data_IF_006785070521
#
_entry.id   IF_006785070521
#
_cell.length_a   1.000
_cell.length_b   1.000
_cell.length_c   1.000
_cell.angle_alpha   90.00
_cell.angle_beta   90.00
_cell.angle_gamma   90.00
#
_symmetry.space_group_name_H-M   'P 1'
#
loop_
_entity.id
_entity.type
_entity.pdbx_description
1 polymer ?
#
# COMPACT_ATOMS: atom_id res chain seq x y z
N UNK A 1 -30.83 -14.31 -5.67
CA UNK A 1 -29.01 -14.18 -6.00
C UNK A 1 -29.19 -13.43 -4.91
N UNK A 2 -28.11 -13.87 -3.87
CA UNK A 2 -27.05 -13.19 -3.32
C UNK A 2 -26.37 -11.90 -3.72
N UNK A 3 -26.68 -10.82 -3.20
CA UNK A 3 -25.74 -9.74 -3.67
C UNK A 3 -23.95 -9.92 -3.42
N UNK A 4 -23.60 -10.15 -3.56
CA UNK A 4 -22.10 -10.03 -3.57
C UNK A 4 -21.48 -9.17 -2.87
N UNK A 5 -21.62 -8.50 -1.79
CA UNK A 5 -21.18 -7.29 -1.41
C UNK A 5 -19.47 -7.54 -1.42
N UNK A 6 -18.75 -6.31 -1.18
CA UNK A 6 -17.21 -6.06 -1.11
C UNK A 6 -17.27 -6.24 0.86
N UNK A 7 -16.69 -7.27 1.30
CA UNK A 7 -15.82 -7.44 2.51
C UNK A 7 -14.76 -6.69 2.89
N UNK A 8 -14.69 -5.48 3.43
CA UNK A 8 -13.42 -4.82 3.64
C UNK A 8 -12.97 -5.15 5.26
N UNK A 9 -11.33 -5.67 5.81
CA UNK A 9 -10.79 -5.94 6.59
C UNK A 9 -9.45 -4.81 6.92
N UNK A 10 -9.72 -3.49 7.38
CA UNK A 10 -8.32 -3.18 8.00
C UNK A 10 -7.84 -3.45 9.12
N UNK A 11 -6.50 -3.06 9.08
CA UNK A 11 -5.80 -3.31 10.04
C UNK A 11 -4.67 -2.38 9.97
N UNK A 12 -4.94 -1.45 10.81
CA UNK A 12 -3.50 -0.19 10.86
C UNK A 12 -3.19 0.13 12.39
N UNK A 13 -2.06 0.79 12.73
CA UNK A 13 -1.24 1.12 14.21
C UNK A 13 -0.80 2.25 13.67
N UNK A 14 -1.06 3.27 14.39
CA UNK A 14 -0.43 4.15 14.71
C UNK A 14 0.95 4.60 15.09
N UNK A 15 1.92 5.15 14.21
CA UNK A 15 3.63 5.64 14.34
C UNK A 15 3.70 4.12 14.09
N UNK A 16 3.67 2.90 13.26
CA UNK A 16 4.47 1.83 13.02
C UNK A 16 5.10 2.39 11.76
N UNK A 17 6.09 1.52 11.54
CA UNK A 17 7.50 1.26 10.62
C UNK A 17 7.22 -0.34 9.71
N UNK A 18 7.40 -0.37 8.33
CA UNK A 18 7.55 -1.56 7.58
C UNK A 18 8.31 -2.57 8.59
N UNK A 19 9.50 -2.73 9.02
CA UNK A 19 9.89 -3.78 9.54
C UNK A 19 9.01 -4.12 10.86
N UNK A 20 8.10 -3.87 11.52
CA UNK A 20 7.38 -4.08 11.95
C UNK A 20 6.02 -5.36 12.00
N UNK A 21 5.32 -4.56 10.33
CA UNK A 21 4.61 -5.64 9.97
C UNK A 21 5.45 -7.03 8.79
N UNK A 22 6.85 -6.92 8.30
CA UNK A 22 7.49 -7.45 8.22
C UNK A 22 7.93 -8.75 8.74
N UNK A 23 7.36 -8.41 10.48
CA UNK A 23 8.06 -9.53 11.81
C UNK A 23 6.46 -9.84 12.36
N UNK A 24 6.99 -11.00 13.10
CA UNK A 24 5.69 -11.75 13.83
C UNK A 24 4.78 -11.18 14.43
N UNK A 25 5.33 -9.71 15.05
CA UNK A 25 4.50 -8.77 15.62
C UNK A 25 3.10 -8.81 15.59
N UNK A 26 3.22 -8.21 14.46
CA UNK A 26 1.81 -7.57 13.63
C UNK A 26 0.66 -8.78 13.11
N UNK A 27 1.25 -10.08 13.07
CA UNK A 27 0.53 -10.88 12.60
C UNK A 27 -0.47 -11.28 11.26
N UNK A 28 0.75 -10.78 10.05
CA UNK A 28 -0.17 -10.52 8.82
C UNK A 28 0.40 -12.00 8.57
N UNK A 29 0.98 -13.00 8.38
CA UNK A 29 0.56 -14.21 8.24
C UNK A 29 -0.79 -15.06 8.94
N UNK A 30 -0.74 -14.70 10.23
CA UNK A 30 -2.13 -15.22 10.74
C UNK A 30 -3.70 -14.46 10.18
N UNK A 31 -3.39 -13.20 9.69
CA UNK A 31 -4.55 -12.47 9.40
C UNK A 31 -4.58 -13.11 7.72
N UNK A 32 -3.76 -13.23 7.12
CA UNK A 32 -3.76 -14.05 5.49
C UNK A 32 -4.33 -15.41 5.63
N UNK A 33 -4.01 -16.25 6.53
CA UNK A 33 -4.81 -17.31 6.86
C UNK A 33 -5.97 -17.43 6.97
N UNK A 34 -6.50 -16.54 7.87
CA UNK A 34 -7.98 -16.35 8.72
C UNK A 34 -8.44 -15.91 7.52
N UNK A 35 -8.27 -14.50 6.87
CA UNK A 35 -8.91 -13.92 6.08
C UNK A 35 -9.35 -14.14 4.24
N UNK A 36 -8.32 -15.11 4.28
CA UNK A 36 -8.09 -15.30 2.96
C UNK A 36 -8.44 -14.29 1.95
N UNK A 37 -8.05 -12.99 1.66
CA UNK A 37 -8.18 -12.16 1.30
C UNK A 37 -8.28 -12.12 -0.31
N UNK A 38 -8.91 -12.10 -1.21
CA UNK A 38 -8.88 -11.62 -2.35
C UNK A 38 -8.09 -10.51 -3.34
N UNK A 39 -7.37 -9.63 -2.30
CA UNK A 39 -6.74 -8.51 -2.74
C UNK A 39 -5.89 -8.19 -0.84
N UNK A 40 -4.55 -7.65 -1.47
CA UNK A 40 -3.93 -7.38 0.01
C UNK A 40 -3.92 -5.51 -0.50
N UNK A 41 -4.29 -4.73 -0.02
CA UNK A 41 -3.44 -3.53 0.00
C UNK A 41 -2.40 -3.00 1.27
N UNK A 42 -1.26 -2.40 0.87
CA UNK A 42 -0.29 -2.42 2.00
C UNK A 42 0.05 -0.87 1.87
N UNK A 43 -0.87 0.32 2.30
CA UNK A 43 -0.20 1.32 3.00
C UNK A 43 0.31 1.66 3.88
N UNK A 44 2.03 1.70 4.23
CA UNK A 44 2.97 1.57 4.87
C UNK A 44 4.77 2.84 4.23
N UNK A 45 4.96 3.29 4.78
CA UNK A 45 6.27 3.89 4.36
C UNK A 45 6.18 5.21 4.93
N UNK A 46 4.79 5.77 5.35
CA UNK A 46 4.74 7.50 5.66
C UNK A 46 5.89 7.60 6.73
N UNK A 47 6.04 6.77 7.98
CA UNK A 47 7.19 7.12 8.83
C UNK A 47 8.12 7.45 9.04
N UNK A 48 8.40 5.95 7.85
CA UNK A 48 10.52 6.12 7.04
C UNK A 48 10.24 7.35 6.10
N UNK A 49 9.56 8.14 5.74
CA UNK A 49 9.97 9.92 5.21
C UNK A 49 10.63 10.47 5.96
N UNK A 50 10.71 10.43 7.14
CA UNK A 50 11.36 10.88 8.42
C UNK A 50 13.10 10.64 8.53
N UNK A 51 13.08 9.61 8.14
CA UNK A 51 14.25 8.59 8.12
C UNK A 51 15.45 9.37 7.50
N UNK A 52 16.84 9.11 7.46
CA UNK A 52 18.22 9.12 6.94
C UNK A 52 18.42 7.83 6.28
N UNK A 53 18.39 6.95 6.68
CA UNK A 53 18.60 5.39 5.47
C UNK A 53 17.20 4.89 5.53
N UNK A 54 16.71 5.48 4.75
CA UNK A 54 15.22 4.37 3.74
C UNK A 54 15.82 3.23 3.14
N UNK A 55 16.79 3.30 2.63
CA UNK A 55 17.84 2.02 1.93
C UNK A 55 17.61 0.93 2.65
N UNK A 56 17.60 0.91 4.07
CA UNK A 56 17.76 -0.52 4.71
C UNK A 56 15.86 -1.20 5.20
N UNK A 57 14.89 -0.41 4.45
CA UNK A 57 13.36 -0.96 3.72
C UNK A 57 13.88 -1.79 3.22
N UNK A 58 14.52 -1.99 2.41
CA UNK A 58 14.80 -2.74 1.21
C UNK A 58 14.08 -4.41 1.54
N UNK A 59 15.11 -4.82 2.49
CA UNK A 59 14.98 -6.56 2.89
C UNK A 59 13.26 -6.15 3.20
N UNK A 60 13.14 -5.72 4.14
CA UNK A 60 12.04 -5.78 4.65
C UNK A 60 10.85 -5.70 3.86
N UNK A 61 10.49 -4.95 2.91
CA UNK A 61 9.83 -4.80 2.11
C UNK A 61 9.55 -6.18 1.06
N UNK A 62 10.45 -6.62 0.63
CA UNK A 62 10.64 -7.99 0.07
C UNK A 62 10.12 -8.96 1.16
N UNK A 63 10.45 -8.87 2.64
CA UNK A 63 9.69 -9.91 3.13
C UNK A 63 8.65 -9.61 3.29
N UNK A 64 7.75 -8.60 3.71
CA UNK A 64 6.57 -8.42 3.70
C UNK A 64 5.77 -8.95 2.23
N UNK A 65 6.35 -8.53 1.54
CA UNK A 65 5.55 -9.07 0.06
C UNK A 65 5.29 -10.20 -0.14
N UNK A 66 6.66 -10.70 0.72
CA UNK A 66 6.42 -12.66 0.40
C UNK A 66 5.39 -13.06 0.73
N UNK A 67 5.13 -12.83 2.16
CA UNK A 67 4.05 -13.26 3.29
C UNK A 67 2.63 -13.33 2.07
N UNK A 68 2.41 -12.57 0.70
CA UNK A 68 1.32 -12.54 0.27
C UNK A 68 1.36 -13.89 -0.33
N UNK A 69 2.10 -15.06 -1.06
CA UNK A 69 2.48 -15.86 -1.69
C UNK A 69 2.07 -15.36 -2.87
N UNK A 70 0.75 -16.19 -3.34
CA UNK A 70 -0.26 -15.80 -4.61
C UNK A 70 -1.22 -15.24 -4.40
N UNK A 71 -1.70 -14.66 -3.16
CA UNK A 71 -2.89 -13.34 -2.61
C UNK A 71 -2.08 -12.10 -3.66
N UNK A 72 -2.96 -11.49 -4.70
CA UNK A 72 -3.22 -10.43 -5.70
C UNK A 72 -2.43 -9.04 -4.12
N UNK A 73 -1.36 -8.54 -4.58
CA UNK A 73 -1.07 -7.36 -3.60
C UNK A 73 -1.03 -6.16 -4.28
N UNK A 74 -1.41 -5.10 -4.01
CA UNK A 74 -0.83 -3.35 -4.31
C UNK A 74 -0.43 -2.81 -3.33
N UNK A 75 0.87 -2.70 -2.98
CA UNK A 75 1.55 -1.31 -2.41
C UNK A 75 1.75 -0.28 -2.60
N UNK A 76 1.32 0.74 -2.11
CA UNK A 76 0.67 1.73 -2.03
C UNK A 76 1.94 2.91 -1.13
N UNK A 77 2.58 3.48 -2.03
CA UNK A 77 3.46 4.73 -1.98
C UNK A 77 3.07 5.46 -0.73
N UNK A 78 3.64 5.87 0.21
CA UNK A 78 3.17 7.43 0.70
C UNK A 78 3.22 8.32 0.15
N UNK A 79 1.80 9.26 -0.02
CA UNK A 79 2.62 10.85 -0.63
C UNK A 79 3.67 11.71 0.19
N UNK A 80 3.71 12.36 0.01
CA UNK A 80 5.50 13.08 0.75
C UNK A 80 4.56 14.33 1.15
N UNK A 81 5.22 14.02 2.90
CA UNK A 81 4.90 15.65 3.54
C UNK A 81 6.11 16.02 3.75
N UNK A 82 6.12 17.38 3.79
CA UNK A 82 7.27 18.36 3.87
C UNK A 82 7.94 18.67 2.71
N UNK A 83 7.41 18.17 1.41
CA UNK A 83 8.37 18.16 0.26
C UNK A 83 9.58 17.37 -0.09
N UNK A 84 10.27 16.40 1.32
CA UNK A 84 11.88 16.23 1.06
C UNK A 84 11.09 14.52 0.40
N UNK A 85 11.55 14.31 -0.99
CA UNK A 85 11.75 12.35 -0.79
C UNK A 85 13.32 12.23 0.19
N UNK A 86 13.18 11.50 0.56
CA UNK A 86 14.43 10.51 1.24
C UNK A 86 15.15 9.66 -0.06
N UNK A 87 14.41 9.33 -0.82
CA UNK A 87 14.72 7.59 -1.94
C UNK A 87 13.65 7.00 -1.09
N UNK A 88 13.06 6.40 -0.40
CA UNK A 88 11.83 5.58 0.42
C UNK A 88 11.45 5.20 -0.97
N UNK A 89 10.04 6.00 -1.71
CA UNK A 89 9.15 5.63 -3.05
C UNK A 89 10.20 4.77 -3.75
N UNK A 90 11.50 5.22 -4.24
CA UNK A 90 11.90 4.06 -4.92
C UNK A 90 12.15 2.69 -4.56
N UNK A 91 12.70 2.84 -3.34
CA UNK A 91 12.83 1.50 -2.81
C UNK A 91 11.73 0.67 -2.21
N UNK A 92 10.14 1.45 -2.16
CA UNK A 92 8.91 0.41 -2.07
C UNK A 92 8.81 0.14 -3.41
N UNK A 93 9.08 0.90 -4.46
CA UNK A 93 8.38 0.71 -5.89
C UNK A 93 10.00 -0.44 -6.45
N UNK A 94 11.19 -0.48 -6.14
CA UNK A 94 12.03 -1.20 -6.74
C UNK A 94 12.03 -2.97 -6.17
N UNK A 95 11.55 -2.62 -5.17
CA UNK A 95 10.87 -4.31 -3.54
C UNK A 95 10.16 -4.35 -3.68
N UNK A 96 9.22 -4.05 -4.04
CA UNK A 96 7.50 -4.73 -3.48
C UNK A 96 7.00 -5.64 -4.77
N UNK A 97 7.73 -5.98 -5.80
CA UNK A 97 7.38 -7.48 -6.67
C UNK A 97 7.50 -8.49 -5.87
N UNK A 98 6.97 -9.31 -5.69
CA UNK A 98 5.35 -9.03 -7.08
C UNK A 98 4.26 -8.51 -6.76
N UNK A 99 4.11 -7.60 -5.68
CA UNK A 99 2.81 -6.66 -5.82
C UNK A 99 2.68 -5.63 -6.51
N UNK A 100 1.64 -4.78 -7.05
CA UNK A 100 1.98 -3.64 -7.90
C UNK A 100 1.92 -2.67 -7.07
N UNK A 101 2.75 -1.88 -7.76
CA UNK A 101 2.95 -0.33 -6.93
C UNK A 101 1.96 1.07 -7.27
N UNK A 102 1.16 1.28 -6.61
CA UNK A 102 0.67 2.20 -6.73
C UNK A 102 1.33 3.39 -5.82
N UNK A 103 1.67 4.52 -7.09
CA UNK A 103 2.54 5.74 -6.69
C UNK A 103 1.07 7.05 -6.21
N UNK A 104 1.06 6.58 -4.79
CA UNK A 104 -0.11 8.22 -4.37
C UNK A 104 1.12 9.46 -4.46
N UNK A 105 1.75 9.45 -4.14
CA UNK A 105 2.64 10.89 -3.75
C UNK A 105 2.04 11.62 -5.32
N UNK A 106 1.63 11.36 -6.87
CA UNK A 106 1.18 12.03 -7.52
C UNK A 106 0.08 13.08 -7.04
N UNK A 107 -0.36 13.21 -5.77
CA UNK A 107 -1.15 13.66 -4.96
C UNK A 107 -0.22 15.11 -3.92
N UNK A 108 0.74 14.45 -4.29
CA UNK A 108 1.44 15.85 -3.25
C UNK A 108 1.87 17.22 -4.78
N UNK A 109 1.82 17.94 -4.09
CA UNK A 109 1.82 18.70 -2.62
C UNK A 109 0.32 19.31 -2.18
N UNK A 110 -0.38 19.05 -3.21
CA UNK A 110 -1.82 19.32 -3.75
C UNK A 110 -2.72 18.38 -2.68
N UNK A 111 -2.52 17.52 -2.05
CA UNK A 111 -2.75 16.47 -0.69
C UNK A 111 -3.47 17.49 0.30
N UNK A 112 -5.02 17.72 0.77
CA UNK A 112 -5.01 18.47 2.30
C UNK A 112 -4.63 17.75 3.00
N UNK A 113 -4.22 18.91 4.20
CA UNK A 113 -3.00 18.07 5.33
C UNK A 113 -4.20 18.43 6.59
N UNK A 114 -3.60 18.23 7.38
CA UNK A 114 -4.05 19.18 8.88
C UNK A 114 -3.11 20.09 9.71
N UNK A 115 -3.13 20.44 10.50
CA UNK A 115 -2.54 21.09 11.12
C UNK A 115 -0.91 21.04 11.03
N UNK A 116 -0.41 19.71 12.04
CA UNK A 116 0.59 18.92 11.76
C UNK A 116 1.70 18.77 10.46
N UNK A 117 0.68 19.12 9.41
CA UNK A 117 1.40 18.96 7.82
C UNK A 117 1.96 17.91 7.56
N UNK A 118 1.42 16.45 8.36
CA UNK A 118 1.73 15.19 7.78
C UNK A 118 0.34 14.76 7.59
N UNK A 119 -0.34 14.33 8.53
CA UNK A 119 -2.14 13.80 8.12
C UNK A 119 -2.71 14.59 7.52
N UNK A 120 -2.80 13.45 6.57
CA UNK A 120 -4.01 14.43 5.63
C UNK A 120 -5.42 14.68 6.91
N UNK A 121 -6.24 15.53 5.91
CA UNK A 121 -7.53 16.15 6.53
C UNK A 121 -8.53 15.14 5.87
N UNK A 122 -10.07 15.03 6.61
CA UNK A 122 -11.19 13.76 6.14
C UNK A 122 -11.42 14.32 4.36
N UNK A 123 -11.49 15.37 4.33
CA UNK A 123 -11.07 15.79 3.06
C UNK A 123 -9.72 15.03 1.90
N UNK A 124 -8.50 15.28 2.25
CA UNK A 124 -7.36 14.49 1.66
C UNK A 124 -7.70 13.14 1.80
N UNK A 125 -8.12 12.84 3.07
CA UNK A 125 -8.65 11.03 3.12
C UNK A 125 -9.30 10.71 2.14
N UNK A 126 -10.17 11.33 2.05
CA UNK A 126 -11.38 11.37 1.01
C UNK A 126 -10.63 11.08 -0.49
N UNK A 127 -10.01 12.18 -1.09
CA UNK A 127 -9.19 12.25 -2.11
C UNK A 127 -8.47 11.21 -1.96
N UNK A 128 -7.60 10.88 -1.19
CA UNK A 128 -6.98 9.80 -1.13
C UNK A 128 -7.25 8.55 -1.86
N UNK A 129 -7.88 8.25 -0.97
CA UNK A 129 -9.20 6.68 -1.02
C UNK A 129 -9.62 6.48 -2.59
N UNK A 130 -10.44 7.74 -2.82
CA UNK A 130 -10.73 8.01 -4.54
C UNK A 130 -9.84 7.74 -5.42
N UNK A 131 -8.56 8.35 -5.63
CA UNK A 131 -7.27 7.49 -6.10
C UNK A 131 -7.05 6.04 -6.30
N UNK A 132 -6.90 5.95 -5.28
CA UNK A 132 -6.60 4.90 -4.79
C UNK A 132 -7.63 3.39 -5.68
N UNK A 133 -9.18 3.86 -5.33
CA UNK A 133 -10.07 2.96 -5.44
C UNK A 133 -10.30 2.87 -7.26
N UNK A 134 -9.69 4.13 -7.84
CA UNK A 134 -9.85 4.59 -9.06
C UNK A 134 -8.91 3.35 -9.82
N UNK A 135 -7.13 3.32 -9.41
CA UNK A 135 -6.26 2.76 -9.67
C UNK A 135 -6.95 0.89 -9.65
N UNK A 136 -7.30 0.92 -8.16
CA UNK A 136 -7.72 -0.76 -8.39
C UNK A 136 -9.22 -1.34 -9.33
N UNK A 137 -9.96 0.18 -9.87
CA UNK A 137 -10.61 -0.59 -10.79
C UNK A 137 -9.59 -0.65 -12.30
N UNK A 138 -8.98 0.51 -12.43
CA UNK A 138 -8.11 0.10 -13.70
C UNK A 138 -7.34 -1.18 -13.72
N UNK A 139 -6.63 -1.31 -12.87
CA UNK A 139 -5.97 -2.77 -12.50
C UNK A 139 -6.83 -3.82 -12.43
N UNK A 140 -7.56 -3.74 -12.03
CA UNK A 140 -8.18 -5.29 -12.28
C UNK A 140 -8.56 -6.18 -13.75
N UNK A 141 -8.79 -7.30 -13.89
CA UNK A 141 -9.00 -7.93 -14.10
C UNK A 141 -10.16 -7.87 -14.80
N UNK A 142 -11.13 -7.83 -15.60
CA UNK A 142 -12.09 -7.98 -15.82
C UNK A 142 -12.97 -9.25 -16.00
N UNK A 143 -11.81 -9.98 -16.83
CA UNK A 143 -12.11 -11.53 -17.53
C UNK A 143 -12.36 -12.50 -16.35
N UNK A 144 -11.51 -11.97 -15.21
CA UNK A 144 -11.34 -13.14 -13.71
C UNK A 144 -12.54 -12.91 -13.64
N UNK A 145 -12.90 -14.62 -12.80
CA UNK A 145 -14.29 -14.73 -12.12
C UNK A 145 -14.13 -14.44 -10.73
N UNK A 146 -12.73 -14.40 -10.36
CA UNK A 146 -12.82 -13.80 -9.05
C UNK A 146 -11.89 -12.57 -9.10
N UNK A 147 -11.57 -11.86 -7.96
CA UNK A 147 -11.03 -10.96 -8.23
C UNK A 147 -9.21 -10.66 -8.35
N UNK A 148 -8.73 -10.24 -9.73
CA UNK A 148 -7.74 -10.84 -10.16
C UNK A 148 -6.82 -9.63 -10.88
N UNK A 149 -5.70 -8.98 -10.37
CA UNK A 149 -4.89 -7.71 -10.94
C UNK A 149 -4.67 -8.67 -12.16
N UNK A 150 -4.76 -7.61 -13.44
CA UNK A 150 -4.59 -7.19 -14.59
C UNK A 150 -3.11 -8.00 -15.07
N UNK A 151 -2.81 -8.41 -15.81
CA UNK A 151 -0.93 -8.74 -16.60
C UNK A 151 -0.15 -7.46 -16.37
N UNK A 152 1.18 -7.65 -15.77
CA UNK A 152 1.94 -7.10 -15.44
C UNK A 152 2.49 -6.41 -16.93
N UNK A 153 2.14 -4.20 -16.64
CA UNK A 153 2.64 -3.91 -18.37
C UNK A 153 4.19 -3.90 -18.60
N UNK A 154 4.67 -4.25 -19.12
CA UNK A 154 6.07 -4.91 -19.50
C UNK A 154 7.00 -3.47 -19.48
N UNK A 155 6.28 -2.04 -19.06
CA UNK A 155 7.20 -0.96 -18.30
C UNK A 155 7.28 -0.67 -16.75
N UNK A 156 6.87 -1.68 -16.03
CA UNK A 156 6.77 -2.00 -14.67
C UNK A 156 7.91 -3.14 -14.33
#
# INVERSE_FOLDING_TARGET
EQEAGIKVFLRGEKATFIPEWAGPNRGVAGMLQQLKPDVVVIALGGNELAMTTPEIRAPKVEKLVSLMGATPCVWVAPPLWGNKDNGLLGIIRDHSKPCRHFDSNTLAPDLPRGSDKIHPTSEGQKKWAGHLLDYLRTERDSSASAFALRARPATE
#
